data_IF_850764656669
#
_entry.id   IF_850764656669
#
_cell.length_a   1.000
_cell.length_b   1.000
_cell.length_c   1.000
_cell.angle_alpha   90.00
_cell.angle_beta   90.00
_cell.angle_gamma   90.00
#
_symmetry.space_group_name_H-M   'P 1'
#
loop_
_entity.id
_entity.type
_entity.pdbx_description
1 polymer ?
#
# COMPACT_ATOMS: atom_id res chain seq x y z
N UNK A 1 39.62 48.02 -18.08
CA UNK A 1 38.24 48.50 -17.75
C UNK A 1 37.40 47.25 -16.50
N UNK A 2 37.04 47.54 -15.51
CA UNK A 2 36.24 46.58 -14.86
C UNK A 2 34.63 46.03 -14.87
N UNK A 3 34.12 45.27 -14.78
CA UNK A 3 32.80 44.86 -14.20
C UNK A 3 32.90 43.13 -13.76
N UNK A 4 32.71 43.56 -12.24
CA UNK A 4 32.23 42.17 -11.44
C UNK A 4 30.58 42.51 -11.40
N UNK A 5 29.86 41.10 -11.98
CA UNK A 5 28.52 41.36 -11.66
C UNK A 5 28.42 39.57 -10.98
N UNK A 6 28.06 40.48 -9.47
CA UNK A 6 27.42 39.16 -8.75
C UNK A 6 25.59 39.71 -8.69
N UNK A 7 24.84 38.45 -9.21
CA UNK A 7 24.03 38.19 -9.07
C UNK A 7 22.72 37.69 -7.52
N UNK A 8 22.31 37.76 -7.56
CA UNK A 8 21.31 37.33 -6.30
C UNK A 8 21.18 36.67 -4.85
N UNK A 9 21.18 38.02 -4.25
CA UNK A 9 20.35 37.97 -2.86
C UNK A 9 18.90 38.48 -3.23
N UNK A 10 18.13 39.06 -4.14
CA UNK A 10 16.61 39.75 -4.12
C UNK A 10 15.77 38.48 -4.37
N UNK A 11 16.10 37.17 -5.54
CA UNK A 11 15.09 36.35 -5.79
C UNK A 11 14.73 35.49 -4.38
N UNK A 12 15.30 35.11 -3.46
CA UNK A 12 15.09 34.27 -2.26
C UNK A 12 14.49 34.86 -1.19
N UNK A 13 14.35 36.45 -1.47
CA UNK A 13 13.17 37.24 -0.43
C UNK A 13 12.02 36.96 -0.95
N UNK A 14 11.61 36.97 -2.01
CA UNK A 14 10.33 37.45 -3.20
C UNK A 14 9.85 35.84 -2.93
N UNK A 15 10.74 34.30 -2.66
CA UNK A 15 10.09 33.18 -2.64
C UNK A 15 9.40 32.74 -1.25
N UNK A 16 10.35 33.32 0.08
CA UNK A 16 10.21 33.62 1.65
C UNK A 16 9.33 34.29 1.73
N UNK A 17 8.61 35.46 1.04
CA UNK A 17 7.28 36.23 1.54
C UNK A 17 6.71 35.54 0.50
N UNK A 18 6.22 34.79 -0.39
CA UNK A 18 5.46 34.44 -1.25
C UNK A 18 4.93 32.91 -0.56
N UNK A 19 5.66 32.02 -0.04
CA UNK A 19 5.80 30.81 0.94
C UNK A 19 4.86 30.72 2.27
N UNK A 20 5.23 32.30 2.81
CA UNK A 20 4.94 32.80 3.99
C UNK A 20 3.36 33.12 4.44
N UNK A 21 2.78 33.94 2.73
CA UNK A 21 1.41 34.30 2.44
C UNK A 21 1.16 32.82 1.91
N UNK A 22 1.34 32.08 1.35
CA UNK A 22 0.58 30.78 0.91
C UNK A 22 0.23 29.88 2.34
N UNK A 23 1.49 29.61 3.44
CA UNK A 23 1.41 29.24 4.42
C UNK A 23 0.23 30.00 5.46
N UNK A 24 0.53 31.01 5.60
CA UNK A 24 -0.88 31.25 6.40
C UNK A 24 -2.11 31.76 6.13
N UNK A 25 -2.27 31.49 4.59
CA UNK A 25 -3.70 31.27 3.87
C UNK A 25 -4.43 30.00 4.34
N UNK A 26 -3.22 29.11 3.83
CA UNK A 26 -3.45 27.74 4.20
C UNK A 26 -4.26 27.54 5.44
N UNK A 27 -3.01 28.33 6.53
CA UNK A 27 -3.21 28.01 7.60
C UNK A 27 -4.41 28.71 8.34
N UNK A 28 -4.85 29.24 7.98
CA UNK A 28 -6.39 30.25 8.21
C UNK A 28 -7.61 29.26 7.31
N UNK A 29 -7.91 28.70 6.20
CA UNK A 29 -8.21 27.92 5.60
C UNK A 29 -8.91 26.58 6.30
N UNK A 30 -7.65 25.81 6.76
CA UNK A 30 -7.49 24.89 7.54
C UNK A 30 -8.03 24.93 9.09
N UNK A 31 -7.71 26.20 9.54
CA UNK A 31 -8.27 26.65 11.13
C UNK A 31 -9.61 26.35 10.77
N UNK A 32 -10.45 27.45 9.84
CA UNK A 32 -11.65 27.63 9.74
C UNK A 32 -12.66 26.58 9.15
N UNK A 33 -12.18 25.41 8.59
CA UNK A 33 -13.17 24.77 7.65
C UNK A 33 -12.38 23.18 8.43
N UNK A 34 -11.24 22.98 8.94
CA UNK A 34 -10.82 21.87 9.59
C UNK A 34 -11.31 21.58 11.33
N UNK A 35 -11.71 22.47 11.77
CA UNK A 35 -11.82 22.15 12.59
C UNK A 35 -13.46 21.72 13.62
N UNK A 36 -14.40 22.04 12.82
CA UNK A 36 -16.18 21.27 12.29
C UNK A 36 -15.42 20.18 12.15
N UNK A 37 -14.87 19.72 11.07
CA UNK A 37 -15.20 18.37 10.72
C UNK A 37 -14.23 17.41 11.64
N UNK A 38 -13.31 17.75 12.51
CA UNK A 38 -12.45 17.40 13.41
C UNK A 38 -12.64 16.85 14.32
N UNK A 39 -14.08 17.92 14.81
CA UNK A 39 -14.74 17.95 15.91
C UNK A 39 -15.70 17.28 16.49
N UNK A 40 -16.71 16.77 14.75
CA UNK A 40 -17.35 15.53 14.50
C UNK A 40 -16.74 14.77 14.55
N UNK A 41 -15.64 14.58 13.79
CA UNK A 41 -15.35 13.42 13.76
C UNK A 41 -14.39 12.62 15.02
N UNK A 42 -13.81 13.99 15.84
CA UNK A 42 -13.41 12.92 17.11
C UNK A 42 -14.60 12.32 18.17
N UNK A 43 -15.74 12.62 17.88
CA UNK A 43 -17.19 12.38 18.74
C UNK A 43 -17.51 11.16 18.07
N UNK A 44 -17.39 10.89 17.17
CA UNK A 44 -18.02 9.33 16.14
C UNK A 44 -16.57 8.71 16.57
N UNK A 45 -15.39 8.95 16.15
CA UNK A 45 -14.36 7.62 16.29
C UNK A 45 -13.59 7.72 17.90
N UNK A 46 -14.02 8.70 19.12
CA UNK A 46 -13.78 7.97 20.22
C UNK A 46 -14.64 7.74 21.06
N UNK A 47 -16.08 6.92 20.47
CA UNK A 47 -16.91 6.19 20.95
C UNK A 47 -16.55 4.65 20.44
N UNK A 48 -16.02 4.60 19.51
CA UNK A 48 -16.24 3.36 18.76
C UNK A 48 -14.62 3.22 19.04
N UNK A 49 -13.97 3.73 19.02
CA UNK A 49 -12.29 4.00 19.52
C UNK A 49 -12.28 2.85 20.93
N UNK A 50 -13.04 3.17 21.75
CA UNK A 50 -13.31 3.07 22.88
C UNK A 50 -14.04 1.63 23.32
N UNK A 51 -14.64 0.97 22.42
CA UNK A 51 -15.26 -0.22 22.26
C UNK A 51 -14.48 -1.50 21.43
N UNK A 52 -13.67 -0.91 20.83
CA UNK A 52 -12.64 -1.68 19.49
C UNK A 52 -11.43 -1.59 19.99
N UNK A 53 -11.10 -0.70 20.59
CA UNK A 53 -9.59 -0.10 20.73
C UNK A 53 -8.51 -1.11 21.01
N UNK A 54 -8.82 -1.82 22.29
CA UNK A 54 -7.72 -2.83 22.60
C UNK A 54 -7.60 -4.21 21.91
N UNK A 55 -8.87 -4.77 20.58
CA UNK A 55 -8.14 -5.69 20.10
C UNK A 55 -7.30 -4.87 18.72
N UNK A 56 -7.62 -3.45 18.00
CA UNK A 56 -7.17 -3.30 17.09
C UNK A 56 -5.51 -2.61 17.52
N UNK A 57 -5.40 -2.19 18.82
CA UNK A 57 -4.27 -1.88 19.11
C UNK A 57 -3.34 -3.16 19.37
N UNK A 58 -3.80 -4.36 20.04
CA UNK A 58 -2.88 -5.19 19.92
C UNK A 58 -2.58 -5.85 18.65
N UNK A 59 -3.20 -5.98 17.47
CA UNK A 59 -3.02 -6.26 16.52
C UNK A 59 -1.75 -5.42 15.38
N UNK A 60 -2.46 -4.18 15.81
CA UNK A 60 -1.72 -2.73 15.20
C UNK A 60 -0.14 -3.11 15.72
N UNK A 61 -0.01 -3.51 17.42
CA UNK A 61 1.31 -4.01 18.12
C UNK A 61 2.11 -4.67 17.75
N UNK A 62 1.47 -5.79 17.31
CA UNK A 62 2.14 -7.31 16.32
C UNK A 62 2.63 -6.70 15.55
N UNK A 63 1.46 -6.22 14.39
CA UNK A 63 1.92 -5.95 12.78
C UNK A 63 3.62 -5.16 13.08
N UNK A 64 3.76 -4.35 14.10
CA UNK A 64 5.13 -3.20 13.98
C UNK A 64 6.08 -4.26 14.56
N UNK A 65 5.65 -5.09 16.15
CA UNK A 65 6.61 -6.06 16.01
C UNK A 65 7.21 -6.61 15.19
N UNK A 66 6.50 -7.04 14.28
CA UNK A 66 7.08 -8.11 13.33
C UNK A 66 7.48 -7.46 12.02
N UNK A 67 7.28 -6.32 11.60
CA UNK A 67 8.30 -5.59 10.96
C UNK A 67 9.06 -4.89 11.42
N UNK A 68 9.55 -5.21 12.84
CA UNK A 68 10.77 -4.73 13.60
C UNK A 68 11.68 -6.15 13.58
N UNK A 69 10.81 -7.06 13.69
CA UNK A 69 12.38 -8.42 13.53
C UNK A 69 12.64 -8.24 12.56
N UNK A 70 11.57 -8.50 10.93
CA UNK A 70 11.65 -8.47 9.98
C UNK A 70 13.06 -7.53 9.62
N UNK A 71 13.10 -6.07 10.02
CA UNK A 71 14.46 -5.25 9.84
C UNK A 71 15.76 -5.33 10.78
N UNK A 72 15.09 -6.30 11.87
CA UNK A 72 16.59 -6.58 12.42
C UNK A 72 17.44 -7.90 11.77
N UNK A 73 16.37 -8.55 11.07
CA UNK A 73 16.66 -9.64 10.75
C UNK A 73 17.46 -9.16 9.61
N UNK A 74 17.04 -8.33 8.34
CA UNK A 74 18.05 -7.61 7.66
C UNK A 74 19.22 -7.24 7.48
N UNK A 75 19.00 -6.42 9.00
CA UNK A 75 20.16 -5.70 9.38
C UNK A 75 21.19 -6.80 9.94
N UNK A 76 21.18 -8.25 10.41
CA UNK A 76 21.47 -9.09 10.66
C UNK A 76 22.26 -9.97 9.57
N UNK A 77 21.54 -9.71 7.77
CA UNK A 77 22.21 -10.40 6.75
C UNK A 77 23.21 -9.36 6.41
N UNK A 78 23.20 -7.88 6.60
CA UNK A 78 24.08 -7.18 6.05
C UNK A 78 25.24 -7.42 6.74
N UNK A 79 26.56 -6.71 6.45
CA UNK A 79 27.80 -6.50 6.73
C UNK A 79 28.15 -6.26 8.29
N UNK A 80 28.64 -7.18 9.06
CA UNK A 80 27.93 -6.81 10.77
C UNK A 80 28.88 -5.26 10.75
N UNK A 81 28.43 -4.46 11.71
CA UNK A 81 29.03 -3.15 12.41
C UNK A 81 28.87 -1.68 10.34
N UNK A 82 28.18 -2.68 9.52
CA UNK A 82 28.05 -0.96 8.07
C UNK A 82 27.18 -0.26 8.98
N UNK A 83 27.17 0.99 8.32
CA UNK A 83 26.33 2.25 8.67
C UNK A 83 25.13 1.63 8.44
N UNK A 84 24.47 0.94 7.42
CA UNK A 84 23.01 0.31 7.03
C UNK A 84 22.71 -0.56 8.12
N UNK A 85 23.57 -1.45 8.87
CA UNK A 85 23.28 -2.51 9.56
C UNK A 85 23.01 -1.36 10.82
N UNK A 86 23.53 -0.59 11.44
CA UNK A 86 23.37 0.37 12.49
C UNK A 86 21.96 0.97 12.08
N UNK A 87 21.85 1.67 11.14
CA UNK A 87 20.78 2.25 10.95
C UNK A 87 19.58 1.59 10.95
N UNK A 88 19.54 0.05 10.45
CA UNK A 88 17.96 -0.43 10.43
C UNK A 88 18.29 -1.16 11.77
N UNK A 89 19.29 -1.62 12.49
CA UNK A 89 19.03 -1.80 13.35
C UNK A 89 18.09 -1.14 14.80
N UNK A 90 18.90 0.61 14.11
CA UNK A 90 18.01 1.78 15.82
C UNK A 90 17.08 1.63 15.08
N UNK A 91 16.31 1.44 13.58
CA UNK A 91 14.75 1.57 13.02
C UNK A 91 14.20 0.40 13.78
N UNK A 92 14.69 -0.69 13.86
CA UNK A 92 14.02 -2.35 14.24
C UNK A 92 13.71 -1.52 15.63
N UNK A 93 14.57 -1.38 16.92
CA UNK A 93 14.69 -0.84 18.24
C UNK A 93 13.56 0.04 18.38
N UNK A 94 13.55 0.92 17.73
CA UNK A 94 12.45 1.98 17.71
C UNK A 94 11.17 1.77 17.24
N UNK A 95 10.69 0.66 16.34
CA UNK A 95 10.02 -0.19 16.15
C UNK A 95 9.60 -1.19 17.37
N UNK A 96 9.92 -1.65 17.88
CA UNK A 96 10.10 -3.17 19.07
C UNK A 96 10.00 -1.86 19.97
N UNK A 97 10.43 -0.35 20.66
CA UNK A 97 9.85 0.05 21.91
C UNK A 97 8.04 0.66 21.75
N UNK A 98 8.16 1.04 19.89
CA UNK A 98 6.48 1.48 19.86
C UNK A 98 5.82 0.40 19.94
N UNK A 99 5.98 -0.77 19.64
CA UNK A 99 4.90 -2.18 19.76
C UNK A 99 4.79 -2.06 21.21
N UNK A 100 5.67 -2.25 22.10
CA UNK A 100 5.86 -2.53 23.73
C UNK A 100 4.91 -1.44 24.27
N UNK A 101 5.38 -0.07 24.19
CA UNK A 101 4.51 0.67 24.11
C UNK A 101 3.00 0.94 23.85
N UNK A 102 2.75 0.87 22.33
CA UNK A 102 1.24 0.49 22.05
C UNK A 102 0.67 -0.54 22.72
N UNK A 103 1.42 -1.66 23.29
CA UNK A 103 0.84 -2.99 23.71
C UNK A 103 0.13 -2.32 25.61
N UNK A 104 1.13 -1.70 26.18
CA UNK A 104 1.53 -1.91 27.63
C UNK A 104 0.13 -0.36 27.91
N UNK A 105 0.25 0.23 26.76
CA UNK A 105 -0.85 1.55 27.21
C UNK A 105 -2.08 2.12 26.78
N UNK A 106 -2.78 2.57 27.24
CA UNK A 106 -4.27 2.71 27.33
C UNK A 106 -4.33 3.80 25.65
N UNK A 107 -5.45 3.62 25.17
CA UNK A 107 -5.80 4.32 24.09
C UNK A 107 -5.79 5.54 24.15
N UNK A 108 -6.24 6.11 25.43
CA UNK A 108 -6.29 7.92 26.09
C UNK A 108 -4.54 8.36 26.34
N UNK A 109 -3.41 7.43 26.62
CA UNK A 109 -2.42 7.24 26.92
C UNK A 109 -1.27 7.65 25.72
N UNK A 110 -2.35 6.85 24.97
CA UNK A 110 -1.21 6.67 23.40
C UNK A 110 -1.33 7.92 22.88
N UNK A 111 -2.78 8.77 22.97
CA UNK A 111 -3.05 9.98 22.08
C UNK A 111 -2.75 10.79 22.94
N UNK A 112 -2.04 10.67 24.09
CA UNK A 112 -1.21 11.97 25.02
C UNK A 112 -0.35 11.84 24.61
N UNK A 113 0.61 10.79 24.19
CA UNK A 113 2.18 10.54 24.11
C UNK A 113 2.34 11.29 22.57
N UNK A 114 1.66 10.45 21.72
CA UNK A 114 1.05 11.30 20.31
C UNK A 114 0.73 13.05 20.08
N UNK A 115 0.20 13.55 20.69
CA UNK A 115 0.27 14.88 21.28
C UNK A 115 1.16 15.76 21.61
N UNK A 116 1.82 15.12 22.95
CA UNK A 116 2.94 15.15 23.29
C UNK A 116 4.20 15.78 22.14
N UNK A 117 4.48 14.41 21.65
CA UNK A 117 5.24 14.53 20.21
C UNK A 117 4.54 15.61 19.20
N UNK A 118 3.76 15.16 18.85
CA UNK A 118 3.29 16.84 18.07
C UNK A 118 3.67 18.15 18.12
N UNK A 119 3.63 18.18 19.55
CA UNK A 119 3.94 19.89 20.04
C UNK A 119 5.53 19.68 20.15
N UNK A 120 6.35 18.86 20.42
CA UNK A 120 7.80 19.26 19.86
C UNK A 120 8.42 18.77 19.31
N UNK A 121 7.49 18.43 17.85
CA UNK A 121 8.48 17.75 16.55
C UNK A 121 7.29 18.53 15.67
N UNK A 122 7.11 19.41 15.29
CA UNK A 122 6.06 19.87 14.27
C UNK A 122 5.81 19.58 13.22
N UNK A 123 7.51 19.65 12.90
CA UNK A 123 7.67 19.01 11.11
C UNK A 123 7.80 17.96 10.90
N UNK A 124 8.30 16.97 12.12
CA UNK A 124 7.61 15.76 11.63
C UNK A 124 6.23 14.90 11.84
N UNK A 125 5.51 15.74 12.91
CA UNK A 125 3.89 15.51 12.80
C UNK A 125 3.50 16.02 11.17
N UNK A 126 3.42 17.12 11.06
CA UNK A 126 3.28 17.36 9.49
C UNK A 126 3.40 16.64 8.01
N UNK A 127 5.11 16.46 8.58
CA UNK A 127 5.50 15.13 7.17
C UNK A 127 4.82 13.88 7.23
N UNK A 128 4.67 13.03 8.67
CA UNK A 128 4.17 11.96 9.08
C UNK A 128 2.64 12.13 8.91
N UNK A 129 1.58 13.24 9.18
CA UNK A 129 0.19 13.26 8.89
C UNK A 129 -0.32 13.22 7.28
N UNK A 130 1.20 14.25 6.39
CA UNK A 130 0.75 14.25 5.04
C UNK A 130 0.87 12.87 4.49
N UNK A 131 2.02 11.91 4.86
CA UNK A 131 2.58 10.57 4.00
C UNK A 131 0.70 9.79 4.61
N UNK A 132 0.45 9.84 5.84
CA UNK A 132 -0.45 9.10 6.18
C UNK A 132 -1.97 9.43 5.72
N UNK A 133 -2.33 10.62 5.34
CA UNK A 133 -3.35 11.11 4.35
C UNK A 133 -3.06 10.06 3.04
N UNK A 134 -1.85 10.55 2.05
CA UNK A 134 -1.72 9.95 0.87
C UNK A 134 -2.07 8.33 0.69
N UNK A 135 -1.40 8.10 1.96
CA UNK A 135 -1.17 6.39 1.95
C UNK A 135 -2.63 5.93 2.05
N UNK A 136 -3.81 6.75 2.81
CA UNK A 136 -4.69 6.27 3.13
C UNK A 136 -5.88 7.19 1.67
N UNK A 137 -5.16 7.82 1.02
CA UNK A 137 -6.25 8.57 -0.42
C UNK A 137 -6.17 7.02 -1.10
N UNK A 138 -4.83 6.31 -1.67
CA UNK A 138 -4.12 5.96 -2.19
C UNK A 138 -5.05 4.08 -2.33
N UNK A 139 -4.79 4.00 -0.85
CA UNK A 139 -5.57 2.94 -0.26
C UNK A 139 -6.92 2.98 -0.59
N UNK A 140 -8.07 4.18 -0.38
CA UNK A 140 -9.24 4.32 -0.78
C UNK A 140 -9.39 4.45 -1.89
N UNK A 141 -8.22 4.65 -2.94
CA UNK A 141 -8.72 4.68 -4.36
C UNK A 141 -8.69 3.12 -4.92
N UNK A 142 -7.77 2.43 -4.68
CA UNK A 142 -7.34 0.99 -4.82
C UNK A 142 -8.44 0.50 -4.76
N UNK A 143 -9.05 0.49 -3.33
CA UNK A 143 -10.41 -0.42 -2.81
C UNK A 143 -11.54 0.17 -3.87
N UNK A 144 -11.42 1.10 -4.46
CA UNK A 144 -12.63 1.34 -4.97
C UNK A 144 -12.37 0.70 -6.79
N UNK A 145 -11.57 0.45 -7.23
CA UNK A 145 -10.44 -0.02 -8.45
C UNK A 145 -10.90 -1.94 -8.07
N UNK A 146 -10.70 -2.37 -7.14
CA UNK A 146 -11.33 -3.50 -6.91
C UNK A 146 -12.82 -4.54 -6.79
N UNK A 147 -13.37 -3.32 -6.85
CA UNK A 147 -14.95 -3.49 -6.92
C UNK A 147 -15.47 -3.44 -8.25
N UNK A 148 -15.36 -3.52 -9.04
CA UNK A 148 -16.10 -3.85 -10.68
C UNK A 148 -15.13 -5.05 -11.09
N UNK A 149 -15.08 -5.86 -11.31
CA UNK A 149 -15.30 -7.14 -12.41
C UNK A 149 -16.07 -7.97 -11.90
N UNK A 150 -17.15 -7.83 -10.99
CA UNK A 150 -18.17 -8.86 -11.96
C UNK A 150 -18.65 -8.48 -13.05
N UNK A 151 -18.47 -9.71 -14.19
CA UNK A 151 -19.05 -9.80 -15.24
C UNK A 151 -20.45 -9.55 -15.09
N UNK A 152 -21.03 -8.30 -15.23
CA UNK A 152 -22.56 -8.83 -15.39
C UNK A 152 -22.66 -10.10 -16.13
N UNK A 153 -22.78 -10.99 -16.12
CA UNK A 153 -23.71 -11.95 -16.65
C UNK A 153 -25.10 -12.14 -17.00
N UNK A 154 -25.84 -11.16 -16.10
CA UNK A 154 -27.03 -11.36 -15.63
C UNK A 154 -27.84 -10.41 -16.56
N UNK A 155 -27.34 -9.27 -17.75
CA UNK A 155 -27.51 -9.39 -18.79
C UNK A 155 -27.76 -9.88 -20.22
N UNK A 156 -27.08 -11.01 -19.66
CA UNK A 156 -26.95 -12.14 -21.01
C UNK A 156 -28.61 -12.88 -21.34
N UNK A 157 -28.97 -12.98 -19.93
CA UNK A 157 -30.18 -14.04 -19.76
C UNK A 157 -31.64 -13.27 -19.64
N UNK A 158 -31.83 -12.55 -20.13
CA UNK A 158 -32.93 -11.20 -20.14
C UNK A 158 -33.57 -10.54 -21.29
N UNK A 159 -33.65 -11.95 -22.72
CA UNK A 159 -34.53 -11.67 -23.82
C UNK A 159 -35.58 -12.50 -23.49
N UNK A 160 -36.59 -12.74 -23.56
CA UNK A 160 -37.74 -13.68 -23.20
C UNK A 160 -38.41 -13.40 -25.03
N UNK A 161 -37.75 -13.56 -25.83
CA UNK A 161 -38.43 -13.53 -27.39
C UNK A 161 -37.74 -13.68 -27.90
N UNK A 162 -36.81 -14.52 -28.68
CA UNK A 162 -35.84 -15.03 -29.37
C UNK A 162 -36.55 -16.59 -29.54
N UNK A 163 -37.18 -17.12 -28.94
CA UNK A 163 -37.99 -18.93 -28.98
C UNK A 163 -38.79 -18.92 -30.32
N UNK A 164 -38.85 -17.83 -30.82
CA UNK A 164 -40.05 -18.36 -32.21
C UNK A 164 -38.93 -18.31 -33.73
N UNK A 165 -38.02 -17.79 -33.74
CA UNK A 165 -37.47 -16.98 -35.24
C UNK A 165 -36.26 -18.74 -35.38
N UNK A 166 -36.00 -19.30 -34.45
CA UNK A 166 -34.58 -20.00 -34.57
C UNK A 166 -35.08 -21.61 -35.08
N UNK A 167 -36.22 -22.07 -34.94
CA UNK A 167 -36.93 -23.33 -35.16
C UNK A 167 -37.31 -23.43 -36.75
N UNK A 168 -37.39 -22.20 -37.01
CA UNK A 168 -38.10 -22.49 -38.64
C UNK A 168 -37.07 -22.49 -39.74
N UNK A 169 -35.28 -21.66 -39.34
CA UNK A 169 -34.18 -21.79 -39.88
C UNK A 169 -33.39 -23.12 -39.76
N UNK A 170 -33.67 -24.43 -38.72
CA UNK A 170 -32.99 -25.36 -39.11
C UNK A 170 -33.56 -26.23 -39.74
N UNK A 171 -35.06 -25.90 -39.86
CA UNK A 171 -35.87 -26.79 -40.83
C UNK A 171 -35.83 -27.20 -42.30
N UNK A 172 -34.44 -25.82 -42.98
CA UNK A 172 -34.20 -25.37 -43.84
C UNK A 172 -33.41 -25.95 -44.63
N UNK A 173 -32.19 -26.40 -43.99
CA UNK A 173 -30.96 -26.93 -44.38
C UNK A 173 -30.80 -28.06 -44.98
N UNK A 174 -30.30 -28.39 -46.05
CA UNK A 174 -30.50 -29.13 -46.49
C UNK A 174 -28.72 -29.65 -46.20
N UNK A 175 -28.46 -31.21 -45.52
CA UNK A 175 -27.22 -31.60 -45.13
C UNK A 175 -25.92 -31.78 -45.85
N UNK A 176 -25.21 -30.84 -45.88
CA UNK A 176 -23.46 -31.13 -47.08
C UNK A 176 -22.39 -31.27 -46.06
N UNK A 177 -21.61 -32.07 -46.97
CA UNK A 177 -20.67 -34.00 -46.15
C UNK A 177 -19.87 -33.20 -44.83
N UNK A 178 -19.15 -34.01 -43.86
CA UNK A 178 -18.65 -33.73 -42.78
C UNK A 178 -16.57 -33.46 -43.69
N UNK A 179 -16.27 -32.25 -43.41
CA UNK A 179 -14.73 -32.51 -44.24
C UNK A 179 -14.37 -32.01 -42.89
N UNK A 180 -12.94 -32.85 -42.52
CA UNK A 180 -12.14 -32.44 -41.58
C UNK A 180 -11.73 -32.23 -39.99
N UNK A 181 -11.84 -33.32 -38.98
CA UNK A 181 -11.84 -33.31 -37.76
C UNK A 181 -10.25 -33.16 -37.75
N UNK A 182 -9.71 -32.36 -36.40
CA UNK A 182 -8.21 -32.06 -36.62
C UNK A 182 -7.88 -33.07 -35.83
N UNK A 183 -6.66 -33.10 -36.11
CA UNK A 183 -5.98 -34.28 -35.20
C UNK A 183 -5.46 -34.34 -33.46
N UNK A 184 -5.84 -35.17 -32.78
CA UNK A 184 -5.85 -35.23 -31.11
C UNK A 184 -4.25 -34.43 -30.90
N UNK A 185 -4.29 -33.70 -29.91
CA UNK A 185 -2.74 -33.38 -29.52
C UNK A 185 -2.83 -34.23 -28.62
N UNK A 186 -1.27 -34.93 -28.63
CA UNK A 186 -0.98 -35.99 -28.11
C UNK A 186 0.02 -35.20 -26.93
N UNK A 187 0.12 -35.68 -25.91
CA UNK A 187 0.70 -35.51 -24.80
C UNK A 187 2.21 -36.06 -24.85
N UNK A 188 2.99 -34.90 -24.52
CA UNK A 188 4.56 -35.42 -24.62
C UNK A 188 5.15 -36.64 -23.55
N UNK A 189 5.53 -37.64 -23.81
CA UNK A 189 6.33 -38.46 -22.52
C UNK A 189 7.41 -37.17 -21.76
N UNK A 190 8.16 -37.50 -20.58
CA UNK A 190 8.43 -36.84 -19.97
C UNK A 190 10.24 -37.39 -20.46
N UNK A 191 10.85 -36.27 -20.63
CA UNK A 191 12.21 -36.56 -21.07
C UNK A 191 13.18 -37.40 -20.09
N UNK A 192 13.52 -38.24 -20.69
CA UNK A 192 14.84 -39.45 -20.18
C UNK A 192 15.83 -38.44 -19.87
N UNK A 193 16.21 -38.54 -18.49
CA UNK A 193 17.36 -37.88 -18.11
C UNK A 193 18.32 -39.24 -18.78
N UNK A 194 19.01 -39.02 -19.20
CA UNK A 194 20.63 -39.56 -19.92
C UNK A 194 21.54 -39.91 -18.76
N UNK A 195 21.66 -40.66 -17.78
CA UNK A 195 22.96 -41.26 -17.19
C UNK A 195 24.08 -41.07 -17.68
N UNK A 196 25.12 -40.03 -17.63
CA UNK A 196 26.22 -39.58 -17.84
C UNK A 196 26.83 -40.86 -17.01
N UNK A 197 27.56 -41.42 -18.03
CA UNK A 197 28.75 -42.73 -17.84
C UNK A 197 29.47 -41.82 -17.12
N UNK A 198 30.02 -42.13 -15.77
CA UNK A 198 31.26 -41.73 -15.29
C UNK A 198 32.31 -42.49 -16.42
N UNK A 199 33.54 -42.28 -16.23
CA UNK A 199 34.86 -43.39 -16.43
C UNK A 199 35.34 -44.00 -15.12
N UNK A 200 35.31 -45.29 -15.20
CA UNK A 200 35.92 -45.59 -14.24
C UNK A 200 36.88 -45.96 -13.17
N UNK A 201 37.09 -45.85 -12.34
CA UNK A 201 38.00 -45.49 -11.57
C UNK A 201 39.05 -46.85 -11.96
N UNK A 202 40.21 -46.18 -11.76
CA UNK A 202 41.65 -46.93 -12.12
C UNK A 202 42.35 -47.06 -10.40
N UNK A 203 42.14 -48.32 -10.12
CA UNK A 203 42.52 -49.23 -8.94
C UNK A 203 43.50 -50.27 -9.13
N UNK A 204 44.68 -50.60 -9.51
CA UNK A 204 45.49 -51.56 -9.22
C UNK A 204 47.00 -51.01 -9.83
#
# INVERSE_FOLDING_TARGET
>A
MTQSNAPSTSSSRDSRETAGQAAKDLGQDIRSGASDAVNRLKAQASEEANRRGEAAKSTAANEISDLGDALRKAADELQDGSPQARGLGQIAQSLADVSDTVRGKDLGEIVSDVTGFARRNPLAFIGGAALLGFAGTRLARASKEGGESSVDLSRYWGSEEEDAALDAEISRRPAAPSAATPPPTNPQPPVATTPQLQPTGEDK
#
